data_IF_754616024625
#
_entry.id   IF_754616024625
#
_cell.length_a   1.000
_cell.length_b   1.000
_cell.length_c   1.000
_cell.angle_alpha   90.00
_cell.angle_beta   90.00
_cell.angle_gamma   90.00
#
_symmetry.space_group_name_H-M   'P 1'
#
loop_
_entity.id
_entity.type
_entity.pdbx_description
1 polymer ?
#
# COMPACT_ATOMS: atom_id res chain seq x y z
N UNK A 1 -39.40 -49.92 -31.48
CA UNK A 1 -39.03 -48.34 -31.67
C UNK A 1 -38.86 -47.64 -30.99
N UNK A 2 -39.59 -47.52 -29.97
CA UNK A 2 -39.31 -46.77 -28.75
C UNK A 2 -38.30 -46.69 -27.48
N UNK A 3 -38.50 -48.03 -27.58
CA UNK A 3 -36.66 -48.02 -26.82
C UNK A 3 -35.53 -47.88 -27.50
N UNK A 4 -35.61 -48.28 -28.52
CA UNK A 4 -34.27 -47.69 -29.71
C UNK A 4 -33.87 -45.87 -29.63
N UNK A 5 -35.48 -45.57 -29.68
CA UNK A 5 -34.95 -43.55 -29.61
C UNK A 5 -34.06 -43.23 -28.31
N UNK A 6 -34.88 -43.69 -27.13
CA UNK A 6 -34.63 -43.36 -25.73
C UNK A 6 -33.09 -43.55 -25.21
N UNK A 7 -32.25 -44.61 -26.03
CA UNK A 7 -30.94 -45.20 -25.68
C UNK A 7 -30.23 -44.05 -26.50
N UNK A 8 -30.81 -43.67 -27.73
CA UNK A 8 -30.03 -42.69 -28.62
C UNK A 8 -29.74 -41.36 -28.09
N UNK A 9 -31.18 -41.09 -28.11
CA UNK A 9 -31.33 -39.58 -26.65
C UNK A 9 -30.09 -39.53 -25.31
N UNK A 10 -29.83 -40.56 -24.91
CA UNK A 10 -29.24 -40.58 -23.83
C UNK A 10 -27.69 -41.09 -24.09
N UNK A 11 -27.50 -40.95 -25.49
CA UNK A 11 -25.97 -41.35 -25.80
C UNK A 11 -25.99 -39.44 -26.18
N UNK A 12 -26.15 -39.30 -27.07
CA UNK A 12 -26.35 -37.60 -27.00
C UNK A 12 -26.07 -36.81 -25.95
N UNK A 13 -26.63 -36.72 -24.65
CA UNK A 13 -26.72 -36.36 -23.52
C UNK A 13 -25.18 -36.42 -22.48
N UNK A 14 -24.72 -37.76 -23.12
CA UNK A 14 -23.69 -38.10 -22.21
C UNK A 14 -22.37 -37.37 -22.85
N UNK A 15 -22.50 -37.12 -24.75
CA UNK A 15 -21.39 -36.86 -24.97
C UNK A 15 -21.24 -35.33 -25.13
N UNK A 16 -22.50 -34.56 -25.09
CA UNK A 16 -22.26 -33.03 -24.51
C UNK A 16 -21.93 -32.74 -22.96
N UNK A 17 -21.84 -33.54 -22.28
CA UNK A 17 -21.49 -33.59 -20.57
C UNK A 17 -19.95 -33.90 -20.52
N UNK A 18 -19.41 -34.44 -21.41
CA UNK A 18 -18.08 -34.73 -21.89
C UNK A 18 -17.16 -33.80 -22.43
N UNK A 19 -17.74 -33.10 -23.59
CA UNK A 19 -17.69 -32.23 -24.19
C UNK A 19 -17.26 -30.67 -23.42
N UNK A 20 -18.48 -30.71 -22.68
CA UNK A 20 -18.25 -29.62 -21.47
C UNK A 20 -17.19 -29.08 -20.39
N UNK A 21 -16.97 -30.52 -20.02
CA UNK A 21 -15.95 -31.25 -19.03
C UNK A 21 -14.36 -30.43 -19.48
N UNK A 22 -14.87 -31.09 -21.13
CA UNK A 22 -13.14 -31.21 -21.83
C UNK A 22 -12.79 -29.57 -21.69
N UNK A 23 -13.65 -28.96 -22.40
CA UNK A 23 -13.17 -27.00 -22.15
C UNK A 23 -13.37 -26.40 -21.54
N UNK A 24 -13.99 -27.06 -19.95
CA UNK A 24 -13.46 -26.63 -19.02
C UNK A 24 -12.17 -26.65 -18.08
N UNK A 25 -11.52 -27.66 -18.33
CA UNK A 25 -10.29 -28.06 -17.97
C UNK A 25 -9.07 -27.22 -18.53
N UNK A 26 -9.43 -26.79 -20.42
CA UNK A 26 -8.61 -26.45 -21.10
C UNK A 26 -8.73 -24.72 -20.64
N UNK A 27 -9.96 -24.63 -20.06
CA UNK A 27 -9.61 -23.03 -20.16
C UNK A 27 -9.15 -22.61 -18.87
N UNK A 28 -9.49 -23.47 -17.85
CA UNK A 28 -8.63 -23.33 -16.71
C UNK A 28 -7.46 -23.41 -16.25
N UNK A 29 -6.47 -24.30 -17.49
CA UNK A 29 -5.66 -24.17 -17.78
C UNK A 29 -4.40 -23.05 -18.42
N UNK A 30 -5.30 -22.20 -18.82
CA UNK A 30 -4.82 -21.26 -19.70
C UNK A 30 -4.87 -19.88 -19.39
N UNK A 31 -5.18 -19.53 -18.20
CA UNK A 31 -5.25 -18.08 -17.30
C UNK A 31 -3.91 -17.83 -16.33
N UNK A 32 -3.25 -18.68 -16.04
CA UNK A 32 -2.31 -18.14 -15.00
C UNK A 32 -1.15 -17.11 -16.17
N UNK A 33 -1.59 -16.12 -15.36
CA UNK A 33 -0.90 -14.49 -15.99
C UNK A 33 0.72 -14.92 -16.16
N UNK A 34 1.40 -14.62 -16.81
CA UNK A 34 2.70 -14.37 -17.19
C UNK A 34 3.20 -14.32 -15.59
N UNK A 35 2.77 -13.05 -15.00
CA UNK A 35 3.11 -12.72 -13.28
C UNK A 35 3.10 -13.26 -12.70
N UNK A 36 2.05 -14.19 -12.83
CA UNK A 36 2.00 -15.40 -11.62
C UNK A 36 3.36 -16.37 -10.92
N UNK A 37 3.88 -16.35 -12.63
CA UNK A 37 5.02 -17.46 -12.77
C UNK A 37 6.32 -16.49 -12.16
N UNK A 38 6.65 -15.33 -12.69
CA UNK A 38 7.64 -14.29 -12.19
C UNK A 38 7.51 -13.97 -10.94
N UNK A 39 8.72 -14.60 -10.21
CA UNK A 39 8.97 -14.23 -8.79
C UNK A 39 9.54 -13.24 -8.80
N UNK A 40 9.04 -12.31 -8.51
CA UNK A 40 9.34 -10.50 -8.29
C UNK A 40 10.53 -10.33 -7.16
N UNK A 41 11.25 -11.26 -6.81
CA UNK A 41 12.00 -10.95 -5.13
C UNK A 41 12.91 -10.03 -5.60
N UNK A 42 13.51 -9.71 -6.77
CA UNK A 42 14.03 -8.83 -6.91
C UNK A 42 13.90 -7.33 -6.95
N UNK A 43 12.98 -6.97 -7.14
CA UNK A 43 11.69 -5.77 -6.96
C UNK A 43 11.44 -5.53 -5.20
N UNK A 44 12.34 -4.63 -5.11
CA UNK A 44 11.97 -3.63 -3.89
C UNK A 44 11.44 -2.52 -3.99
N UNK A 45 10.74 -2.59 -3.33
CA UNK A 45 9.90 -0.35 -3.33
C UNK A 45 11.36 -0.36 -2.30
N UNK A 46 11.69 0.87 -2.21
CA UNK A 46 12.44 1.61 -1.61
C UNK A 46 11.60 2.92 -0.99
N UNK A 47 11.71 3.75 -0.08
CA UNK A 47 11.33 4.91 -0.06
C UNK A 47 12.39 5.66 -0.86
N UNK A 48 11.68 6.44 -1.32
CA UNK A 48 13.33 7.56 -2.18
C UNK A 48 12.69 9.44 -1.81
N UNK A 49 12.35 9.28 -0.20
CA UNK A 49 11.97 10.61 0.26
C UNK A 49 10.23 11.31 -0.10
N UNK A 50 10.00 12.60 0.37
CA UNK A 50 8.67 12.93 0.15
C UNK A 50 8.70 12.75 -1.28
N UNK A 51 8.10 12.54 -1.74
CA UNK A 51 7.19 12.62 -2.93
C UNK A 51 6.67 13.81 -3.33
N UNK A 52 7.54 14.63 -4.68
CA UNK A 52 6.77 16.10 -4.96
C UNK A 52 6.39 16.50 -4.95
N UNK A 53 4.84 15.45 -4.85
CA UNK A 53 3.49 16.20 -4.52
C UNK A 53 3.09 16.32 -3.51
N UNK A 54 3.83 16.10 -1.79
CA UNK A 54 3.65 15.87 -0.58
C UNK A 54 2.98 17.10 -0.06
N UNK A 55 2.78 18.76 -0.77
CA UNK A 55 2.04 19.08 -0.15
C UNK A 55 3.33 20.27 0.80
N UNK A 56 2.59 20.56 1.91
CA UNK A 56 2.73 21.95 2.36
C UNK A 56 3.61 21.24 3.40
N UNK A 57 4.75 21.80 4.59
CA UNK A 57 4.98 21.57 5.70
C UNK A 57 3.97 22.20 6.57
N UNK A 58 3.50 21.08 7.87
CA UNK A 58 2.62 21.78 8.63
C UNK A 58 3.48 22.28 9.99
N UNK A 59 4.28 21.25 10.13
CA UNK A 59 4.36 21.78 11.18
C UNK A 59 6.52 21.53 11.67
N UNK A 60 6.86 21.80 12.92
CA UNK A 60 8.45 21.20 13.09
C UNK A 60 8.13 20.68 14.65
N UNK A 61 8.89 19.56 14.93
CA UNK A 61 9.42 19.54 16.68
C UNK A 61 11.08 19.38 16.49
N UNK A 62 11.57 20.30 17.18
CA UNK A 62 13.00 20.53 17.49
C UNK A 62 13.50 20.38 18.77
N UNK A 63 14.75 19.58 18.74
CA UNK A 63 15.04 19.23 19.70
C UNK A 63 15.74 20.50 20.84
N UNK A 64 15.55 20.95 21.69
CA UNK A 64 15.79 22.00 22.11
C UNK A 64 17.31 21.89 23.21
N UNK A 65 18.06 20.84 22.81
CA UNK A 65 18.84 20.32 23.80
C UNK A 65 20.29 20.35 22.07
N UNK A 66 19.77 20.21 20.55
CA UNK A 66 20.19 19.80 20.03
C UNK A 66 19.52 20.30 18.56
N UNK A 67 19.60 21.49 18.32
CA UNK A 67 19.11 21.86 17.59
C UNK A 67 19.16 21.42 15.73
N UNK A 68 20.69 20.49 15.78
CA UNK A 68 20.92 19.50 14.86
C UNK A 68 19.42 18.16 14.35
N UNK A 69 19.05 17.93 15.36
CA UNK A 69 17.74 16.71 15.42
C UNK A 69 16.72 17.46 15.46
N UNK A 70 15.88 17.40 14.49
CA UNK A 70 14.57 17.85 14.25
C UNK A 70 13.95 16.91 13.67
N UNK A 71 12.06 16.71 13.83
CA UNK A 71 11.37 16.77 12.73
C UNK A 71 10.75 17.58 12.11
N UNK A 72 10.23 17.09 10.96
CA UNK A 72 9.61 17.67 10.19
C UNK A 72 8.35 16.61 9.62
N UNK A 73 6.87 17.69 9.70
CA UNK A 73 5.51 16.73 9.70
C UNK A 73 5.17 17.53 8.44
N UNK A 74 4.96 16.64 7.11
CA UNK A 74 4.56 17.20 6.09
C UNK A 74 3.10 16.73 5.70
N UNK A 75 2.03 17.95 5.90
CA UNK A 75 0.40 17.52 5.87
C UNK A 75 -0.12 16.70 4.93
N UNK A 76 0.98 15.91 3.69
CA UNK A 76 0.54 14.78 2.75
C UNK A 76 1.81 13.70 3.11
N UNK A 77 2.80 13.73 3.47
CA UNK A 77 3.84 12.87 3.45
C UNK A 77 4.58 12.27 4.67
N UNK A 78 4.00 12.43 5.71
CA UNK A 78 4.25 11.80 6.71
C UNK A 78 5.53 12.37 7.79
N UNK A 79 5.68 11.67 8.56
CA UNK A 79 7.02 12.33 9.70
C UNK A 79 8.78 12.48 9.46
N UNK A 80 9.07 13.19 8.71
CA UNK A 80 10.52 12.66 8.27
C UNK A 80 11.38 13.69 9.97
N UNK A 81 12.44 12.54 10.65
CA UNK A 81 13.89 12.87 11.42
C UNK A 81 15.02 13.38 10.32
N UNK A 82 15.95 14.46 10.62
CA UNK A 82 16.98 14.69 10.87
C UNK A 82 17.70 14.92 12.06
N UNK A 83 19.34 14.36 12.27
CA UNK A 83 19.76 14.38 13.25
C UNK A 83 21.44 15.36 12.49
N UNK A 84 21.35 15.95 11.25
CA UNK A 84 22.74 16.51 10.68
C UNK A 84 22.15 18.17 10.33
N UNK A 85 21.17 18.47 10.69
CA UNK A 85 20.52 19.88 10.54
C UNK A 85 19.95 19.78 8.72
N UNK A 86 19.42 18.84 8.47
CA UNK A 86 18.58 19.19 7.30
C UNK A 86 19.27 18.00 6.11
N UNK A 87 20.68 17.82 6.27
CA UNK A 87 21.42 17.28 5.10
C UNK A 87 21.15 15.88 4.90
N UNK A 88 19.98 14.84 5.71
CA UNK A 88 19.38 14.30 5.46
C UNK A 88 18.47 13.90 6.11
N UNK A 89 17.27 13.44 5.78
CA UNK A 89 15.63 12.91 6.22
C UNK A 89 15.92 11.30 6.32
N UNK A 90 14.94 10.52 7.32
CA UNK A 90 14.60 9.42 7.59
C UNK A 90 13.20 9.48 7.70
N UNK A 91 12.68 8.92 7.07
CA UNK A 91 10.64 8.48 7.51
C UNK A 91 10.87 7.51 9.02
N UNK A 92 10.06 8.10 9.81
CA UNK A 92 9.70 8.08 10.72
C UNK A 92 8.07 7.76 11.45
N UNK A 93 7.30 7.53 9.96
CA UNK A 93 5.75 7.89 10.34
C UNK A 93 5.36 6.82 9.30
N UNK A 94 5.87 6.31 8.07
CA UNK A 94 5.45 5.36 7.21
C UNK A 94 4.24 4.10 7.51
N UNK A 95 4.96 3.23 8.73
CA UNK A 95 4.24 2.25 9.18
C UNK A 95 3.10 2.72 10.05
N UNK A 96 2.83 4.07 10.42
CA UNK A 96 1.37 4.58 11.56
C UNK A 96 0.08 4.03 10.95
N UNK A 97 -0.36 4.12 9.72
CA UNK A 97 -1.32 3.91 8.81
C UNK A 97 -2.18 5.27 9.09
N UNK A 98 -1.08 6.33 8.96
CA UNK A 98 -1.63 7.62 8.60
C UNK A 98 -0.80 8.50 7.69
N UNK A 99 -0.55 9.09 6.86
CA UNK A 99 0.58 9.95 5.86
C UNK A 99 -0.17 11.55 6.12
N UNK A 100 -0.91 11.89 6.63
CA UNK A 100 -1.60 13.88 7.05
C UNK A 100 -1.25 13.34 8.64
N UNK A 101 -0.41 14.55 8.23
CA UNK A 101 0.30 15.32 9.87
C UNK A 101 -0.43 16.94 9.86
N UNK A 102 -1.29 16.70 10.82
CA UNK A 102 -1.76 18.37 11.25
C UNK A 102 -0.83 19.30 11.85
N UNK A 103 -0.01 18.44 12.99
CA UNK A 103 1.04 18.80 13.80
C UNK A 103 1.63 17.90 14.57
N UNK A 104 2.76 18.66 15.24
CA UNK A 104 3.77 17.51 15.63
C UNK A 104 4.79 18.19 17.06
N UNK A 105 4.81 17.46 17.92
CA UNK A 105 5.24 18.48 19.25
C UNK A 105 6.68 17.27 19.91
N UNK A 106 7.46 17.73 20.03
CA UNK A 106 8.27 16.84 21.30
C UNK A 106 8.30 17.12 22.58
N UNK A 107 8.40 15.99 23.56
CA UNK A 107 8.46 16.38 25.23
C UNK A 107 9.52 16.97 25.47
N UNK A 108 9.19 18.17 26.22
CA UNK A 108 10.57 19.25 26.39
C UNK A 108 11.35 18.59 27.31
N UNK A 109 10.79 17.10 27.97
CA UNK A 109 11.76 16.96 28.90
C UNK A 109 12.70 15.44 28.69
N UNK A 110 12.32 14.88 27.51
CA UNK A 110 12.52 13.77 26.74
C UNK A 110 12.19 13.68 25.14
N UNK A 111 13.46 14.10 24.57
CA UNK A 111 13.77 14.38 23.02
C UNK A 111 13.30 12.92 22.09
N UNK A 112 12.90 11.73 22.73
CA UNK A 112 12.64 10.57 22.47
C UNK A 112 10.87 10.67 22.40
N UNK A 113 10.40 10.99 23.22
CA UNK A 113 8.52 11.21 23.02
C UNK A 113 8.30 12.40 22.28
N UNK A 114 7.60 11.91 20.89
CA UNK A 114 6.91 12.78 19.85
C UNK A 114 5.46 12.34 19.65
N UNK A 115 5.15 13.51 20.26
CA UNK A 115 3.34 13.69 19.91
C UNK A 115 2.85 14.23 18.42
N UNK A 116 2.26 13.09 17.80
CA UNK A 116 1.74 13.22 16.15
C UNK A 116 0.69 13.63 16.12
N UNK A 117 -0.40 14.53 16.04
CA UNK A 117 -1.58 14.81 15.76
C UNK A 117 -1.93 14.22 13.59
N UNK A 118 -2.45 13.62 13.62
CA UNK A 118 -3.05 13.38 12.72
C UNK A 118 -4.28 13.87 12.20
N UNK A 119 -4.05 13.76 10.28
CA UNK A 119 -5.30 14.83 10.10
C UNK A 119 -4.79 16.22 9.56
N UNK A 120 -5.69 16.51 8.67
CA UNK A 120 -5.28 17.84 8.26
C UNK A 120 -6.23 19.32 8.56
N UNK A 121 -5.12 20.13 9.39
CA UNK A 121 -6.18 21.20 10.40
C UNK A 121 -6.71 22.26 9.09
N UNK A 122 -6.31 21.91 7.51
CA UNK A 122 -6.57 22.66 7.07
C UNK A 122 -8.06 21.83 6.06
N UNK A 123 -9.09 22.22 6.12
CA UNK A 123 -10.39 21.35 5.46
C UNK A 123 -10.77 21.27 4.09
N UNK A 124 -9.75 21.29 3.49
CA UNK A 124 -9.21 20.51 1.83
C UNK A 124 -8.98 19.48 1.56
N UNK A 125 -8.52 18.50 2.23
CA UNK A 125 -8.19 16.86 2.36
C UNK A 125 -8.71 16.30 3.19
N UNK A 126 -9.38 15.34 3.00
CA UNK A 126 -9.99 14.42 3.98
C UNK A 126 -8.82 13.21 3.76
N UNK A 127 -8.81 13.14 5.00
CA UNK A 127 -7.44 11.88 4.97
C UNK A 127 -7.80 10.61 6.33
N UNK A 128 -7.90 9.54 5.92
CA UNK A 128 -7.94 8.61 6.44
C UNK A 128 -6.51 8.53 7.49
#
# INVERSE_FOLDING_TARGET
>A
MMRTLIYFTLIIFIQESFAQRLNKKSVEKTSKSVFEETTLTGLKFRSIGPAQTSGRISDFAINQNNFKEYYVAAASGGVWKTVNAGTTYIPVFDEAGSYSIGCITMDPNNANVIWVGTGENNNQRSVA
#
